data_IF_717120872253
#
_entry.id   IF_717120872253
#
_cell.length_a   1.000
_cell.length_b   1.000
_cell.length_c   1.000
_cell.angle_alpha   90.00
_cell.angle_beta   90.00
_cell.angle_gamma   90.00
#
_symmetry.space_group_name_H-M   'P 1'
#
loop_
_entity.id
_entity.type
_entity.pdbx_description
1 polymer ?
#
# COMPACT_ATOMS: atom_id res chain seq x y z
N UNK A 1 -12.92 -39.65 -36.83
CA UNK A 1 -12.59 -39.08 -35.31
C UNK A 1 -11.42 -40.13 -34.83
N UNK A 2 -10.71 -39.86 -35.12
CA UNK A 2 -8.89 -40.26 -35.02
C UNK A 2 -7.99 -39.97 -33.78
N UNK A 3 -8.12 -40.02 -33.13
CA UNK A 3 -6.87 -39.90 -31.82
C UNK A 3 -5.75 -40.18 -32.11
N UNK A 4 -4.72 -39.72 -32.17
CA UNK A 4 -3.37 -40.40 -32.33
C UNK A 4 -2.67 -40.39 -31.16
N UNK A 5 -2.28 -41.19 -30.76
CA UNK A 5 -1.16 -42.14 -29.47
C UNK A 5 0.37 -41.43 -29.96
N UNK A 6 0.79 -41.73 -28.97
CA UNK A 6 2.65 -41.67 -28.58
C UNK A 6 3.59 -42.09 -29.39
N UNK A 7 4.61 -41.97 -29.85
CA UNK A 7 5.73 -42.50 -30.07
C UNK A 7 6.61 -41.48 -28.74
N UNK A 8 7.64 -42.56 -28.43
CA UNK A 8 8.62 -43.60 -28.38
C UNK A 8 9.86 -43.67 -29.05
N UNK A 9 10.92 -44.01 -28.11
CA UNK A 9 12.17 -44.33 -28.33
C UNK A 9 12.99 -43.25 -29.24
N UNK A 10 14.58 -43.24 -28.67
CA UNK A 10 15.61 -44.47 -27.69
C UNK A 10 16.42 -44.24 -28.08
N UNK A 11 17.75 -44.56 -26.81
CA UNK A 11 19.20 -43.91 -26.83
C UNK A 11 19.88 -44.25 -28.19
N UNK A 12 20.83 -43.74 -28.61
CA UNK A 12 22.14 -43.96 -28.98
C UNK A 12 23.32 -43.24 -28.63
N UNK A 13 24.07 -43.63 -27.92
CA UNK A 13 25.72 -43.07 -27.36
C UNK A 13 26.56 -42.98 -28.47
N UNK A 14 27.54 -42.45 -28.42
CA UNK A 14 28.62 -42.43 -29.18
C UNK A 14 29.61 -41.35 -28.68
N UNK A 15 30.70 -42.06 -28.80
CA UNK A 15 31.96 -41.79 -28.66
C UNK A 15 32.17 -40.19 -28.36
N UNK A 16 33.24 -40.36 -27.27
CA UNK A 16 34.68 -39.09 -26.60
C UNK A 16 35.25 -39.13 -28.22
N UNK A 17 36.17 -37.83 -27.93
CA UNK A 17 37.48 -37.70 -28.63
C UNK A 17 37.86 -36.59 -27.94
N UNK A 18 39.05 -37.00 -27.63
CA UNK A 18 39.68 -35.99 -26.71
C UNK A 18 40.67 -35.27 -27.63
N UNK A 19 40.95 -33.81 -27.79
CA UNK A 19 41.67 -32.86 -28.11
C UNK A 19 42.15 -31.90 -27.12
N UNK A 20 43.27 -31.27 -27.12
CA UNK A 20 44.51 -31.24 -26.30
C UNK A 20 44.18 -29.90 -26.20
N UNK A 21 44.74 -29.33 -24.84
CA UNK A 21 43.90 -27.70 -24.28
C UNK A 21 44.82 -26.54 -25.55
N UNK A 22 44.71 -25.51 -25.60
CA UNK A 22 45.31 -24.60 -25.87
C UNK A 22 45.60 -23.78 -24.41
N UNK A 23 47.11 -23.21 -24.83
CA UNK A 23 47.76 -22.62 -23.55
C UNK A 23 47.06 -20.89 -23.47
N UNK A 24 47.74 -20.46 -21.96
CA UNK A 24 47.01 -19.02 -21.65
C UNK A 24 47.37 -18.38 -22.15
N UNK A 25 46.25 -17.16 -22.68
CA UNK A 25 46.77 -15.84 -23.47
C UNK A 25 45.87 -15.11 -22.40
N UNK A 26 46.63 -14.40 -22.27
CA UNK A 26 46.51 -12.72 -21.61
C UNK A 26 45.42 -12.62 -20.51
N UNK A 27 45.61 -12.68 -19.38
CA UNK A 27 45.46 -12.01 -17.94
C UNK A 27 44.54 -11.03 -18.17
N UNK A 28 42.95 -11.02 -18.45
CA UNK A 28 42.36 -10.10 -18.17
C UNK A 28 42.08 -10.01 -16.91
N UNK A 29 42.41 -8.47 -16.65
CA UNK A 29 42.55 -7.98 -14.63
C UNK A 29 40.71 -8.23 -15.08
N UNK A 30 40.96 -9.22 -14.38
CA UNK A 30 39.64 -9.12 -13.80
C UNK A 30 39.49 -8.12 -12.36
N UNK A 31 39.17 -6.95 -12.68
CA UNK A 31 38.26 -5.68 -11.59
C UNK A 31 37.46 -7.02 -10.83
N UNK A 32 38.11 -7.44 -9.34
CA UNK A 32 37.13 -7.74 -8.59
C UNK A 32 36.90 -6.46 -7.81
N UNK A 33 35.85 -6.39 -8.55
CA UNK A 33 34.83 -5.63 -7.50
C UNK A 33 34.79 -6.31 -6.38
N UNK A 34 34.88 -5.70 -5.59
CA UNK A 34 35.45 -6.14 -3.86
C UNK A 34 34.22 -5.52 -3.48
N UNK A 35 33.15 -6.74 -3.08
CA UNK A 35 31.96 -6.83 -2.65
C UNK A 35 31.94 -6.65 -1.29
N UNK A 36 32.12 -4.94 -1.05
CA UNK A 36 32.06 -4.64 0.02
C UNK A 36 31.00 -4.71 0.98
N UNK A 37 31.24 -6.15 1.55
CA UNK A 37 29.89 -6.75 2.40
C UNK A 37 29.27 -5.12 3.30
N UNK A 38 28.14 -5.08 3.02
CA UNK A 38 27.36 -3.75 3.53
C UNK A 38 27.52 -3.77 5.43
N UNK A 39 28.83 -2.90 5.48
CA UNK A 39 28.71 -2.67 6.61
C UNK A 39 27.40 -2.51 7.90
N UNK A 40 26.46 -2.37 7.18
CA UNK A 40 25.08 -1.87 8.44
C UNK A 40 23.98 -2.47 7.51
N UNK A 41 23.68 -3.85 8.56
CA UNK A 41 22.35 -4.59 8.26
C UNK A 41 21.30 -3.83 7.77
N UNK A 42 20.94 -2.78 8.39
CA UNK A 42 19.91 -1.74 8.53
C UNK A 42 19.71 -1.25 7.22
N UNK A 43 21.13 -0.57 6.33
CA UNK A 43 21.15 -0.23 4.83
C UNK A 43 20.50 -1.47 4.14
N UNK A 44 20.90 -2.48 4.39
CA UNK A 44 20.84 -3.84 3.23
C UNK A 44 19.42 -4.08 3.05
N UNK A 45 18.78 -3.91 4.41
CA UNK A 45 17.17 -4.04 4.40
C UNK A 45 16.35 -2.97 4.00
N UNK A 46 16.39 -2.02 4.26
CA UNK A 46 16.07 -0.48 3.65
C UNK A 46 16.28 -0.63 1.82
N UNK A 47 17.12 -1.00 1.48
CA UNK A 47 17.75 -1.64 0.03
C UNK A 47 16.61 -2.31 -0.29
N UNK A 48 16.59 -3.84 0.41
CA UNK A 48 16.02 -4.66 -0.26
C UNK A 48 14.53 -4.40 -0.17
N UNK A 49 13.71 -3.60 0.98
CA UNK A 49 12.61 -3.09 0.95
C UNK A 49 12.01 -2.09 -0.61
N UNK A 50 13.18 -1.02 -0.60
CA UNK A 50 13.46 -0.18 -1.83
C UNK A 50 12.54 -0.97 -2.89
N UNK A 51 14.11 -1.53 -3.38
CA UNK A 51 13.62 -2.31 -4.25
C UNK A 51 12.58 -3.27 -4.66
N UNK A 52 12.24 -4.06 -3.99
CA UNK A 52 11.01 -4.74 -3.78
C UNK A 52 9.55 -4.78 -3.24
N UNK A 53 9.68 -3.03 -2.48
CA UNK A 53 8.18 -2.72 -2.31
C UNK A 53 7.14 -3.06 -3.03
N UNK A 54 6.88 -3.10 -4.28
CA UNK A 54 5.47 -3.81 -4.83
C UNK A 54 5.40 -5.10 -4.64
N UNK A 55 6.32 -5.93 -5.13
CA UNK A 55 6.80 -7.36 -5.14
C UNK A 55 6.02 -7.66 -3.46
N UNK A 56 6.85 -7.38 -2.62
CA UNK A 56 6.56 -6.76 -0.76
C UNK A 56 4.90 -7.03 -0.75
N UNK A 57 4.23 -6.26 -0.85
CA UNK A 57 3.03 -5.53 -0.51
C UNK A 57 2.46 -6.53 -1.25
N UNK A 58 2.33 -6.61 -2.82
CA UNK A 58 1.42 -7.46 -3.55
C UNK A 58 1.01 -8.70 -2.89
N UNK A 59 2.18 -9.43 -2.90
CA UNK A 59 2.18 -10.90 -2.49
C UNK A 59 1.50 -10.91 -1.28
N UNK A 60 2.18 -10.13 -0.13
CA UNK A 60 1.44 -10.07 1.03
C UNK A 60 -0.11 -10.21 1.52
N UNK A 61 -0.87 -9.07 0.27
CA UNK A 61 -1.98 -8.74 0.60
C UNK A 61 -2.59 -9.84 -0.20
N UNK A 62 -2.22 -10.52 -1.04
CA UNK A 62 -3.10 -11.47 -1.71
C UNK A 62 -3.16 -12.54 -1.03
N UNK A 63 -1.76 -12.77 -0.39
CA UNK A 63 -1.91 -14.45 0.44
C UNK A 63 -2.74 -14.20 1.54
N UNK A 64 -2.26 -13.14 2.02
CA UNK A 64 -3.66 -12.17 3.29
C UNK A 64 -5.02 -12.61 3.12
N UNK A 65 -5.25 -11.96 1.69
CA UNK A 65 -6.80 -11.91 1.05
C UNK A 65 -6.73 -13.43 0.90
N UNK A 66 -6.63 -14.16 0.21
CA UNK A 66 -7.09 -15.78 -0.48
C UNK A 66 -6.90 -16.57 1.15
N UNK A 67 -6.23 -16.55 1.94
CA UNK A 67 -6.32 -17.05 3.34
C UNK A 67 -8.29 -16.79 4.57
N UNK A 68 -8.07 -15.33 4.16
CA UNK A 68 -9.31 -14.87 4.76
C UNK A 68 -10.63 -16.04 4.14
N UNK A 69 -10.14 -15.12 2.64
CA UNK A 69 -11.44 -15.90 2.18
C UNK A 69 -11.88 -17.46 2.05
N UNK A 70 -10.49 -17.91 1.96
CA UNK A 70 -10.95 -19.68 2.37
C UNK A 70 -10.98 -19.64 4.18
N UNK A 71 -10.60 -19.26 4.83
CA UNK A 71 -11.55 -19.22 6.41
C UNK A 71 -12.99 -18.69 5.95
N UNK A 72 -13.33 -17.75 5.22
CA UNK A 72 -14.55 -17.43 5.27
C UNK A 72 -15.93 -18.44 4.63
N UNK A 73 -15.17 -18.78 3.40
CA UNK A 73 -15.86 -19.95 2.62
C UNK A 73 -16.20 -21.33 3.57
N UNK A 74 -15.09 -21.89 4.88
CA UNK A 74 -14.93 -22.78 5.54
C UNK A 74 -16.02 -22.69 6.51
N UNK A 75 -15.75 -21.59 6.94
CA UNK A 75 -16.79 -21.34 8.09
C UNK A 75 -18.56 -20.94 7.93
N UNK A 76 -19.19 -20.54 6.74
CA UNK A 76 -20.05 -20.98 6.05
C UNK A 76 -20.89 -22.25 4.85
N UNK A 77 -19.91 -22.38 4.79
CA UNK A 77 -19.93 -23.51 3.09
C UNK A 77 -19.48 -25.25 3.13
N UNK A 78 -18.05 -24.55 4.68
CA UNK A 78 -17.38 -26.52 4.82
C UNK A 78 -16.98 -27.00 3.44
N UNK A 79 -16.22 -26.07 2.19
CA UNK A 79 -16.11 -26.58 1.31
C UNK A 79 -14.35 -27.34 0.75
N UNK A 80 -13.73 -26.89 2.37
CA UNK A 80 -12.29 -27.80 2.30
C UNK A 80 -12.66 -28.56 3.26
N UNK A 81 -13.41 -29.51 4.44
CA UNK A 81 -13.29 -30.13 5.62
C UNK A 81 -12.14 -29.50 6.07
N UNK A 82 -11.88 -28.70 6.31
CA UNK A 82 -10.55 -28.12 7.61
C UNK A 82 -11.24 -27.62 8.37
N UNK A 83 -10.16 -27.54 9.41
CA UNK A 83 -10.65 -27.05 11.26
C UNK A 83 -10.63 -25.44 10.84
N UNK A 84 -11.90 -25.04 11.28
CA UNK A 84 -12.09 -23.47 10.71
C UNK A 84 -11.71 -22.65 11.78
N UNK A 85 -11.37 -23.07 13.38
CA UNK A 85 -10.52 -22.31 14.01
C UNK A 85 -8.91 -22.37 13.81
N UNK A 86 -8.51 -23.01 13.31
CA UNK A 86 -6.95 -23.10 12.97
C UNK A 86 -6.84 -21.84 11.96
N UNK A 87 -8.27 -22.31 10.45
CA UNK A 87 -8.09 -21.37 9.22
C UNK A 87 -8.23 -19.86 10.00
N UNK A 88 -9.03 -19.60 10.87
CA UNK A 88 -9.52 -18.17 11.29
C UNK A 88 -8.29 -17.61 12.11
N UNK A 89 -7.19 -18.67 12.55
CA UNK A 89 -6.09 -18.24 13.20
C UNK A 89 -4.87 -17.49 11.76
N UNK A 90 -4.52 -18.44 11.22
CA UNK A 90 -3.87 -18.48 10.10
C UNK A 90 -4.16 -17.36 9.09
N UNK A 91 -5.62 -17.19 8.83
CA UNK A 91 -5.87 -16.35 8.10
C UNK A 91 -5.62 -14.74 9.01
N UNK A 92 -6.08 -14.73 10.09
CA UNK A 92 -5.67 -13.59 10.73
C UNK A 92 -4.12 -13.39 11.28
N UNK A 93 -3.57 -14.42 11.49
CA UNK A 93 -1.99 -13.98 11.19
C UNK A 93 -1.23 -14.13 9.93
N UNK A 94 -1.92 -13.51 8.94
CA UNK A 94 -1.58 -13.49 7.23
C UNK A 94 -2.15 -11.93 6.79
N UNK A 95 -3.59 -11.79 7.22
CA UNK A 95 -4.00 -10.24 7.50
C UNK A 95 -2.98 -9.30 8.09
N UNK A 96 -2.52 -9.96 9.47
CA UNK A 96 -1.09 -9.02 10.20
C UNK A 96 0.29 -8.57 9.61
N UNK A 97 0.29 -10.17 8.96
CA UNK A 97 1.72 -9.71 7.83
C UNK A 97 1.10 -8.75 6.18
N UNK A 98 -0.12 -9.18 5.58
CA UNK A 98 -0.49 -8.02 4.80
C UNK A 98 -0.64 -6.32 5.55
N UNK A 99 -1.05 -5.97 6.60
CA UNK A 99 -1.22 -4.94 7.26
C UNK A 99 0.34 -4.29 7.63
N UNK A 100 1.19 -5.46 8.26
CA UNK A 100 2.90 -4.85 7.93
C UNK A 100 3.42 -4.63 7.08
N UNK A 101 3.45 -5.57 6.02
CA UNK A 101 4.03 -5.26 4.40
C UNK A 101 3.49 -4.23 4.13
N UNK A 102 2.48 -3.74 4.25
CA UNK A 102 1.80 -2.37 3.61
C UNK A 102 2.49 -1.20 4.45
N UNK A 103 2.68 -1.17 5.86
CA UNK A 103 2.91 -0.42 6.73
C UNK A 103 4.42 0.25 6.71
N UNK A 104 5.11 -1.26 6.27
CA UNK A 104 6.76 -0.73 6.62
C UNK A 104 7.27 0.21 4.58
N UNK A 105 6.62 -0.76 4.09
CA UNK A 105 6.44 -0.58 2.03
C UNK A 105 6.33 1.45 2.26
N UNK A 106 4.62 1.21 2.80
CA UNK A 106 4.28 3.29 2.44
C UNK A 106 5.39 4.19 3.61
N UNK A 107 5.94 3.27 4.32
CA UNK A 107 6.94 4.12 5.88
C UNK A 107 7.72 4.53 4.89
N UNK A 108 8.49 3.32 4.60
CA UNK A 108 10.04 3.82 3.44
C UNK A 108 9.48 4.98 2.55
N UNK A 109 9.00 4.35 1.75
CA UNK A 109 8.27 5.24 1.07
C UNK A 109 8.10 6.87 1.07
N UNK A 110 7.50 7.14 2.30
CA UNK A 110 7.41 8.48 2.70
C UNK A 110 8.34 8.74 3.37
N UNK A 111 9.51 8.29 4.25
CA UNK A 111 10.78 8.45 4.25
C UNK A 111 12.06 9.10 3.50
N UNK A 112 11.93 8.06 2.23
CA UNK A 112 12.30 8.32 1.03
C UNK A 112 11.75 9.77 0.52
N UNK A 113 10.81 10.21 0.26
CA UNK A 113 10.48 11.53 0.17
C UNK A 113 10.22 12.17 1.55
N UNK A 114 11.19 12.84 2.49
CA UNK A 114 10.85 13.36 3.69
C UNK A 114 9.76 13.70 4.36
N UNK A 115 8.75 13.18 4.26
CA UNK A 115 7.31 13.17 4.27
C UNK A 115 6.60 12.73 6.32
N UNK A 116 6.74 13.28 7.05
CA UNK A 116 7.09 12.61 8.45
C UNK A 116 5.59 12.06 8.35
N UNK A 117 4.59 12.95 8.37
CA UNK A 117 2.80 12.44 8.84
C UNK A 117 2.67 11.30 8.40
N UNK A 118 2.29 11.16 7.19
CA UNK A 118 2.30 9.62 6.01
C UNK A 118 3.28 8.28 6.97
N UNK A 119 4.39 9.48 6.71
CA UNK A 119 5.83 8.35 7.35
C UNK A 119 5.17 7.65 9.05
N UNK A 120 4.35 8.06 9.94
CA UNK A 120 3.86 8.13 11.04
C UNK A 120 2.55 6.90 10.87
N UNK A 121 1.91 7.76 9.93
CA UNK A 121 0.42 6.47 9.34
C UNK A 121 0.63 5.06 9.08
N UNK A 122 1.68 5.14 8.09
CA UNK A 122 2.24 3.94 7.84
C UNK A 122 3.22 3.12 8.96
N UNK A 123 3.59 3.63 9.60
CA UNK A 123 4.57 3.04 10.49
C UNK A 123 3.80 2.39 11.51
N UNK A 124 2.62 3.07 11.68
CA UNK A 124 1.54 2.74 12.67
C UNK A 124 0.49 1.42 12.40
N UNK A 125 0.80 1.05 11.24
CA UNK A 125 0.20 0.14 10.85
C UNK A 125 0.98 -1.07 11.39
N UNK A 126 2.59 -1.43 11.52
CA UNK A 126 2.51 -2.29 12.77
C UNK A 126 2.13 -2.64 13.65
N UNK A 127 2.44 -1.44 14.77
CA UNK A 127 1.83 -1.91 16.03
C UNK A 127 0.12 -2.16 15.92
N UNK A 128 -0.41 -1.41 15.47
CA UNK A 128 -1.65 -2.05 15.40
C UNK A 128 -1.95 -3.89 14.37
N UNK A 129 -1.03 -4.05 13.81
CA UNK A 129 -1.07 -5.37 13.15
C UNK A 129 -0.38 -6.38 14.25
N UNK A 130 0.19 -6.21 15.49
CA UNK A 130 0.90 -6.63 16.48
C UNK A 130 -0.40 -6.74 17.55
N UNK A 131 -1.09 -5.79 18.09
CA UNK A 131 -1.51 -5.51 19.31
C UNK A 131 -3.39 -5.83 18.74
N UNK A 132 -3.68 -5.62 17.36
CA UNK A 132 -5.50 -5.70 16.95
C UNK A 132 -5.55 -7.03 16.84
N UNK A 133 -6.41 -7.20 17.62
CA UNK A 133 -7.32 -8.70 17.53
C UNK A 133 -7.88 -8.57 15.88
N UNK A 134 -7.82 -9.96 15.30
CA UNK A 134 -8.62 -10.34 14.04
C UNK A 134 -9.83 -9.00 13.45
N UNK A 135 -11.08 -9.53 14.80
CA UNK A 135 -11.93 -8.83 14.85
C UNK A 135 -12.34 -7.66 14.87
N UNK A 136 -10.90 -6.80 15.13
CA UNK A 136 -10.62 -5.00 15.18
C UNK A 136 -9.74 -4.54 14.47
N UNK A 137 -8.84 -5.56 13.84
CA UNK A 137 -7.26 -5.09 12.82
C UNK A 137 -8.34 -3.68 11.62
N UNK A 138 -9.11 -4.41 10.60
CA UNK A 138 -9.62 -3.57 10.04
C UNK A 138 -9.90 -1.98 10.69
N UNK A 139 -10.72 -1.96 11.86
CA UNK A 139 -11.31 -0.96 12.49
C UNK A 139 -9.57 -0.21 12.89
N UNK A 140 -9.27 -0.62 13.86
CA UNK A 140 -7.92 0.12 14.13
C UNK A 140 -6.62 0.27 13.23
N UNK A 141 -7.28 0.04 11.98
CA UNK A 141 -6.35 0.81 11.13
C UNK A 141 -6.92 1.72 10.72
N UNK A 142 -8.19 2.61 10.70
CA UNK A 142 -8.67 3.55 10.88
C UNK A 142 -7.82 4.84 11.29
N UNK A 143 -7.06 4.62 12.47
CA UNK A 143 -6.26 5.18 12.81
C UNK A 143 -5.11 5.66 12.37
N UNK A 144 -3.91 4.71 11.82
CA UNK A 144 -3.34 4.90 10.04
C UNK A 144 -3.21 5.28 9.34
N UNK A 145 -4.49 4.32 8.94
CA UNK A 145 -4.74 4.81 7.47
C UNK A 145 -5.31 6.58 7.01
N UNK A 146 -5.88 7.43 8.16
CA UNK A 146 -6.62 8.23 8.22
C UNK A 146 -5.17 9.21 8.30
N UNK A 147 -4.02 8.73 8.94
CA UNK A 147 -2.97 9.68 9.17
C UNK A 147 -2.70 9.73 7.63
N UNK A 148 -2.52 7.84 6.93
CA UNK A 148 -2.04 8.16 5.89
C UNK A 148 -2.16 8.81 4.49
N UNK A 149 -3.37 9.52 4.69
CA UNK A 149 -4.43 10.11 3.74
C UNK A 149 -4.03 11.55 3.45
N UNK A 150 -3.37 12.07 4.61
CA UNK A 150 -2.51 13.25 4.29
C UNK A 150 -1.32 13.28 3.28
N UNK A 151 -0.83 12.17 2.75
CA UNK A 151 -0.29 12.57 1.93
C UNK A 151 -0.90 12.87 0.59
N UNK A 152 -2.48 12.64 0.27
CA UNK A 152 -2.83 12.87 -1.02
C UNK A 152 -3.74 13.65 -0.25
N UNK A 153 -3.94 14.71 -0.12
CA UNK A 153 -4.52 15.81 0.30
C UNK A 153 -3.06 16.41 -0.11
N UNK A 154 -2.39 16.52 0.58
CA UNK A 154 -0.70 17.65 0.26
C UNK A 154 -0.62 17.59 -1.36
N UNK A 155 -0.42 16.25 -1.90
CA UNK A 155 -0.35 16.05 -3.32
C UNK A 155 -1.14 16.57 -4.20
N UNK A 156 -2.82 16.35 -4.05
CA UNK A 156 -3.80 17.08 -4.99
C UNK A 156 -4.25 19.00 -4.32
N UNK A 157 -3.58 18.97 -3.66
CA UNK A 157 -3.41 20.60 -3.51
C UNK A 157 -2.31 21.30 -3.80
N UNK A 158 -1.73 20.87 -4.27
CA UNK A 158 -0.29 21.05 -4.02
C UNK A 158 0.32 22.21 -2.92
N UNK A 159 1.61 22.62 -2.91
CA UNK A 159 1.77 23.67 -1.64
C UNK A 159 2.12 25.09 -2.15
N UNK A 160 2.01 26.11 -1.45
CA UNK A 160 2.76 27.12 -1.89
C UNK A 160 2.43 28.12 -0.65
N UNK A 161 3.33 28.40 0.18
CA UNK A 161 3.73 28.91 1.60
C UNK A 161 5.21 29.42 1.34
N UNK A 162 4.89 30.61 2.33
CA UNK A 162 6.54 31.22 2.52
C UNK A 162 6.27 30.69 3.83
N UNK A 163 7.79 30.40 4.12
CA UNK A 163 8.64 30.50 5.28
C UNK A 163 9.59 30.84 5.20
N UNK A 164 10.02 31.06 6.18
CA UNK A 164 11.02 32.45 6.51
C UNK A 164 11.05 33.24 5.92
N UNK A 165 10.52 33.92 5.66
CA UNK A 165 10.55 34.83 3.41
C UNK A 165 10.85 34.54 2.48
N UNK A 166 10.85 32.73 2.34
CA UNK A 166 10.82 32.24 1.39
C UNK A 166 9.60 31.70 0.62
N UNK A 167 9.02 31.74 -0.40
CA UNK A 167 7.90 31.08 -1.28
C UNK A 167 8.70 30.00 -1.49
N UNK A 168 7.68 28.62 -1.10
CA UNK A 168 8.11 27.37 -1.40
C UNK A 168 6.76 27.03 -2.14
N UNK A 169 7.10 26.54 -3.16
CA UNK A 169 5.76 25.92 -4.23
C UNK A 169 6.48 24.72 -4.53
N UNK A 170 5.61 23.70 -4.42
CA UNK A 170 5.23 22.09 -4.76
C UNK A 170 4.08 21.96 -5.51
N UNK A 171 4.74 21.36 -6.70
CA UNK A 171 3.37 20.71 -7.73
C UNK A 171 2.37 20.14 -7.24
N UNK A 172 0.84 20.01 -8.26
CA UNK A 172 -0.15 19.04 -7.66
C UNK A 172 0.89 17.52 -7.42
N UNK A 173 1.42 17.31 -8.45
CA UNK A 173 2.38 15.98 -8.95
C UNK A 173 3.22 15.71 -7.77
N UNK A 174 3.69 16.93 -7.10
CA UNK A 174 4.96 16.18 -6.15
C UNK A 174 4.71 17.01 -4.39
N UNK A 175 3.35 17.39 -4.52
CA UNK A 175 2.76 18.08 -3.15
C UNK A 175 3.41 17.15 -1.85
N UNK A 176 3.47 15.99 -2.13
CA UNK A 176 3.84 14.93 -0.71
C UNK A 176 5.34 14.72 -0.61
N UNK A 177 6.28 14.96 -1.68
CA UNK A 177 8.05 14.76 -2.15
C UNK A 177 8.84 15.78 -1.82
N UNK A 178 8.77 16.11 -0.34
CA UNK A 178 9.77 17.67 0.32
C UNK A 178 11.10 17.41 -0.18
N UNK A 179 12.09 16.06 -0.28
CA UNK A 179 13.15 15.57 -0.23
C UNK A 179 13.71 16.00 -2.09
N UNK A 180 12.34 16.08 -2.62
CA UNK A 180 12.69 16.28 -4.41
C UNK A 180 13.02 17.90 -4.41
N UNK A 181 12.67 19.04 -3.54
CA UNK A 181 12.81 20.46 -3.37
C UNK A 181 13.48 20.54 -2.13
N UNK A 182 14.49 19.33 -2.00
CA UNK A 182 15.67 19.75 -0.65
C UNK A 182 15.23 20.41 0.25
N UNK A 183 14.29 19.73 0.46
CA UNK A 183 13.44 20.47 2.33
C UNK A 183 13.58 19.33 3.02
N UNK A 184 14.19 19.05 4.09
CA UNK A 184 14.33 18.62 5.39
C UNK A 184 13.35 17.97 6.08
N UNK A 185 12.80 16.64 6.81
CA UNK A 185 11.96 16.21 7.28
C UNK A 185 11.17 17.13 8.18
N UNK A 186 11.75 17.52 9.36
CA UNK A 186 11.15 18.39 10.12
C UNK A 186 10.44 20.12 9.13
N UNK A 187 11.26 20.17 8.37
CA UNK A 187 10.69 21.82 7.56
C UNK A 187 9.88 21.05 6.42
N UNK A 188 9.85 19.98 5.84
CA UNK A 188 8.35 19.20 5.70
C UNK A 188 7.27 19.08 6.47
N UNK A 189 7.49 18.89 7.96
CA UNK A 189 6.41 18.66 8.90
C UNK A 189 6.15 20.07 9.08
N UNK A 190 6.54 21.02 9.61
CA UNK A 190 6.32 22.58 9.47
C UNK A 190 5.23 22.67 8.26
N UNK A 191 5.67 22.69 7.21
CA UNK A 191 4.76 23.27 5.75
C UNK A 191 3.47 22.49 6.34
N UNK A 192 3.54 20.78 6.44
CA UNK A 192 2.66 20.01 6.31
C UNK A 192 1.46 20.73 7.60
N UNK A 193 1.69 21.25 8.33
CA UNK A 193 1.07 21.63 9.03
C UNK A 193 0.49 23.20 9.39
N UNK A 194 1.39 23.93 8.52
CA UNK A 194 0.69 25.54 7.79
C UNK A 194 -0.17 25.32 6.71
N UNK A 195 -0.36 24.20 5.96
CA UNK A 195 -0.99 23.75 4.64
C UNK A 195 -2.41 22.92 5.87
N UNK A 196 -2.66 22.48 6.50
CA UNK A 196 -3.72 21.81 7.52
C UNK A 196 -4.41 23.26 8.15
N UNK A 197 -3.30 23.75 8.89
CA UNK A 197 -4.06 25.58 9.20
C UNK A 197 -4.82 25.97 7.93
N UNK A 198 -4.68 25.94 7.01
CA UNK A 198 -4.90 26.61 5.80
C UNK A 198 -6.33 26.12 5.70
N UNK A 199 -6.48 24.66 5.14
CA UNK A 199 -7.48 23.60 5.19
C UNK A 199 -8.49 24.38 5.47
N UNK A 200 -7.81 23.73 7.08
CA UNK A 200 -9.05 24.28 8.65
C UNK A 200 -9.82 25.94 8.30
N UNK A 201 -9.04 26.95 8.28
CA UNK A 201 -9.56 28.17 7.72
C UNK A 201 -10.11 28.16 6.45
N UNK A 202 -10.18 27.27 5.04
CA UNK A 202 -11.11 27.26 4.48
C UNK A 202 -11.99 26.20 4.07
N UNK A 203 -12.20 25.27 5.13
CA UNK A 203 -13.17 24.91 5.75
C UNK A 203 -14.55 25.58 6.61
N UNK A 204 -13.65 26.42 6.60
CA UNK A 204 -15.00 28.03 7.63
C UNK A 204 -15.28 28.59 7.20
N UNK A 205 -14.63 29.32 6.01
CA UNK A 205 -14.60 30.29 5.03
C UNK A 205 -15.01 30.41 3.83
N UNK A 206 -14.82 29.16 2.79
CA UNK A 206 -15.17 29.11 2.05
C UNK A 206 -15.32 26.86 1.58
N UNK A 207 -16.12 26.83 2.50
CA UNK A 207 -16.39 25.29 2.54
C UNK A 207 -16.63 24.84 0.98
N UNK A 208 -15.78 23.60 1.09
CA UNK A 208 -16.00 22.91 -0.86
C UNK A 208 -16.02 23.54 -2.10
N UNK A 209 -15.40 24.47 -2.12
CA UNK A 209 -15.57 25.06 -3.59
C UNK A 209 -14.27 25.00 -4.44
N UNK A 210 -14.74 25.08 -5.54
CA UNK A 210 -13.87 24.59 -6.80
C UNK A 210 -12.79 23.30 -6.48
N UNK A 211 -11.57 24.06 -6.99
CA UNK A 211 -10.68 22.74 -7.13
C UNK A 211 -10.25 22.12 -5.63
N UNK A 212 -10.42 22.84 -4.51
CA UNK A 212 -10.07 22.37 -2.98
C UNK A 212 -11.41 21.28 -2.70
N UNK A 213 -12.29 21.42 -3.01
CA UNK A 213 -13.49 20.56 -2.49
C UNK A 213 -12.80 18.81 -2.27
N UNK A 214 -12.12 18.17 -2.99
CA UNK A 214 -11.58 17.10 -2.80
C UNK A 214 -10.74 17.13 -1.77
N UNK A 215 -9.46 18.09 -1.49
CA UNK A 215 -8.64 18.45 0.13
C UNK A 215 -9.13 18.26 0.84
N UNK A 216 -10.49 19.72 1.19
CA UNK A 216 -11.57 19.59 2.09
C UNK A 216 -12.13 18.04 2.69
N UNK A 217 -13.02 17.51 1.50
CA UNK A 217 -13.42 16.54 1.95
C UNK A 217 -12.52 15.14 2.60
N UNK A 218 -11.20 14.73 1.55
CA UNK A 218 -10.43 13.74 2.31
C UNK A 218 -10.08 14.13 3.83
N UNK A 219 -9.37 15.42 3.26
CA UNK A 219 -9.45 16.13 5.44
C UNK A 219 -10.61 15.40 6.27
N UNK A 220 -11.54 16.05 5.97
CA UNK A 220 -12.62 16.16 7.07
C UNK A 220 -12.79 13.96 7.05
N UNK A 221 -12.89 13.86 6.34
CA UNK A 221 -12.85 12.12 6.10
C UNK A 221 -11.98 11.29 6.72
N UNK A 222 -10.40 11.92 6.51
CA UNK A 222 -9.58 11.26 7.47
C UNK A 222 -9.67 11.55 8.44
N UNK A 223 -10.22 12.61 9.53
CA UNK A 223 -10.23 13.17 10.78
C UNK A 223 -11.38 12.47 11.26
N UNK A 224 -12.48 11.99 11.09
CA UNK A 224 -13.46 11.02 11.43
C UNK A 224 -13.18 9.71 11.31
N UNK A 225 -12.45 9.18 10.09
CA UNK A 225 -11.52 8.11 10.39
C UNK A 225 -10.90 7.43 11.19
N UNK A 226 -9.22 8.27 11.89
CA UNK A 226 -9.34 8.71 12.98
C UNK A 226 -10.27 8.82 14.63
N UNK A 227 -11.13 9.23 14.27
CA UNK A 227 -11.82 9.42 15.54
C UNK A 227 -12.64 8.68 15.90
N UNK A 228 -13.04 7.48 14.98
CA UNK A 228 -13.86 6.02 14.84
C UNK A 228 -13.48 5.31 15.89
N UNK A 229 -12.52 4.98 15.88
CA UNK A 229 -11.15 3.69 16.36
C UNK A 229 -11.05 4.28 17.89
N UNK A 230 -10.88 5.66 18.01
CA UNK A 230 -10.96 6.19 19.21
C UNK A 230 -11.79 5.73 19.93
N UNK A 231 -13.28 6.65 19.67
CA UNK A 231 -14.59 6.41 20.21
C UNK A 231 -14.85 5.25 20.54
N UNK A 232 -14.52 4.05 19.12
CA UNK A 232 -14.59 2.72 19.92
C UNK A 232 -14.02 2.40 20.64
N UNK A 233 -12.78 2.92 20.94
CA UNK A 233 -11.86 2.32 22.23
C UNK A 233 -12.28 2.98 23.82
N UNK A 234 -13.19 4.35 23.19
CA UNK A 234 -13.22 4.76 24.50
C UNK A 234 -14.63 4.32 25.34
N UNK A 235 -15.26 3.21 24.84
CA UNK A 235 -16.59 2.82 25.02
C UNK A 235 -17.93 3.18 24.24
N UNK A 236 -17.79 3.75 22.57
CA UNK A 236 -19.18 4.04 21.95
C UNK A 236 -18.40 3.03 21.30
N UNK A 237 -18.34 1.88 21.07
CA UNK A 237 -18.41 1.18 20.26
C UNK A 237 -18.76 0.47 19.01
N UNK A 238 -20.38 0.41 18.87
CA UNK A 238 -20.89 0.40 17.79
C UNK A 238 -21.05 1.87 16.56
N UNK A 239 -21.12 2.95 17.74
CA UNK A 239 -21.06 3.81 16.72
C UNK A 239 -19.85 4.58 16.48
N UNK A 240 -18.45 4.28 17.05
CA UNK A 240 -17.04 4.63 16.63
C UNK A 240 -16.69 3.78 15.35
N UNK A 241 -17.06 2.56 15.22
CA UNK A 241 -17.24 1.75 13.93
C UNK A 241 -17.78 2.31 13.02
N UNK A 242 -18.78 2.77 12.99
CA UNK A 242 -20.40 3.05 11.69
C UNK A 242 -19.18 4.44 11.46
N UNK A 243 -18.65 4.83 12.39
CA UNK A 243 -17.90 6.92 11.83
C UNK A 243 -16.91 6.19 11.30
N UNK A 244 -16.26 5.09 11.56
CA UNK A 244 -14.93 4.63 10.82
C UNK A 244 -14.68 4.15 9.69
N UNK A 245 -16.13 3.55 9.44
CA UNK A 245 -16.68 2.80 8.30
C UNK A 245 -17.29 3.75 7.22
N UNK A 246 -18.33 4.54 7.80
CA UNK A 246 -19.10 5.85 6.83
C UNK A 246 -17.78 6.62 5.92
N UNK A 247 -16.91 6.90 6.94
CA UNK A 247 -15.75 8.23 6.56
C UNK A 247 -14.67 7.21 5.69
N UNK A 248 -14.19 6.25 6.06
CA UNK A 248 -13.48 5.67 5.18
C UNK A 248 -14.22 4.88 3.22
N UNK A 249 -15.14 4.66 3.78
CA UNK A 249 -15.95 4.41 2.85
C UNK A 249 -15.75 5.76 1.51
N UNK A 250 -16.05 6.94 2.33
CA UNK A 250 -16.50 8.59 1.44
C UNK A 250 -14.87 8.68 1.18
N UNK A 251 -13.83 8.32 1.82
CA UNK A 251 -12.67 8.47 1.14
C UNK A 251 -12.59 7.65 -0.04
N UNK A 252 -12.84 6.40 -0.02
CA UNK A 252 -12.56 5.51 -1.17
C UNK A 252 -13.16 5.57 -2.46
N UNK A 253 -14.97 6.50 -2.15
CA UNK A 253 -15.53 6.79 -3.18
C UNK A 253 -14.33 8.24 -3.77
N UNK A 254 -14.04 8.93 -2.86
CA UNK A 254 -12.85 9.47 -3.79
C UNK A 254 -11.86 9.30 -4.61
N UNK A 255 -11.43 7.85 -4.24
CA UNK A 255 -10.26 7.23 -5.14
C UNK A 255 -10.92 6.58 -6.23
N UNK A 256 -12.00 6.11 -6.15
CA UNK A 256 -13.01 5.56 -7.72
C UNK A 256 -13.41 6.37 -8.52
N UNK A 257 -13.43 7.85 -7.88
CA UNK A 257 -13.78 8.76 -8.90
C UNK A 257 -12.84 9.63 -9.22
N UNK A 258 -11.56 9.77 -8.81
CA UNK A 258 -10.31 10.20 -9.47
C UNK A 258 -9.79 9.72 -10.82
N UNK A 259 -9.77 10.50 -11.46
CA UNK A 259 -9.75 10.64 -12.73
C UNK A 259 -8.22 10.93 -13.15
N UNK A 260 -7.60 9.58 -13.19
CA UNK A 260 -6.30 9.64 -13.48
C UNK A 260 -6.17 10.32 -15.17
N UNK A 261 -4.94 10.60 -15.83
CA UNK A 261 -4.54 10.33 -16.67
C UNK A 261 -4.73 8.68 -17.26
N UNK A 262 -4.98 8.26 -18.46
CA UNK A 262 -5.04 7.02 -19.19
C UNK A 262 -3.61 6.49 -18.49
N UNK A 263 -2.61 6.71 -18.45
CA UNK A 263 -1.09 5.99 -18.72
C UNK A 263 -1.08 5.42 -17.10
N UNK A 264 -1.79 6.31 -16.33
CA UNK A 264 -1.51 5.84 -14.41
C UNK A 264 -2.37 5.01 -14.03
N UNK A 265 -1.62 4.04 -13.11
CA UNK A 265 -2.77 3.05 -12.49
C UNK A 265 -3.21 3.34 -11.79
N UNK A 266 -4.77 3.38 -12.01
CA UNK A 266 -6.05 3.14 -11.07
C UNK A 266 -5.81 2.81 -9.74
N UNK A 267 -6.39 4.20 -8.54
CA UNK A 267 -6.73 3.37 -6.77
C UNK A 267 -8.43 2.87 -7.56
N UNK A 268 -9.13 3.54 -8.59
CA UNK A 268 -10.79 2.92 -8.55
C UNK A 268 -11.03 1.18 -8.02
N UNK A 269 -10.07 0.73 -8.31
CA UNK A 269 -10.39 -0.91 -7.97
C UNK A 269 -9.67 -1.62 -5.78
N UNK A 270 -9.18 -0.55 -5.73
CA UNK A 270 -8.54 -0.22 -4.48
C UNK A 270 -10.02 0.24 -3.44
N UNK A 271 -10.38 1.18 -4.06
CA UNK A 271 -11.39 1.78 -3.52
C UNK A 271 -13.00 1.20 -3.30
N UNK A 272 -12.95 0.33 -4.52
CA UNK A 272 -13.89 -0.28 -4.77
C UNK A 272 -14.20 -1.89 -3.61
N UNK A 273 -12.69 -1.81 -2.85
CA UNK A 273 -12.47 -3.09 -2.34
C UNK A 273 -12.66 -2.96 -0.63
N UNK A 274 -11.70 -1.69 -0.01
CA UNK A 274 -12.09 -1.07 0.74
C UNK A 274 -13.54 -0.88 1.39
N UNK A 275 -14.35 0.17 0.32
CA UNK A 275 -15.39 -0.07 0.71
C UNK A 275 -16.26 -1.23 0.84
N UNK A 276 -16.29 -2.37 0.05
CA UNK A 276 -16.53 -3.98 0.61
C UNK A 276 -16.03 -3.95 1.78
N UNK A 277 -14.87 -3.66 1.94
CA UNK A 277 -14.67 -4.19 3.47
C UNK A 277 -15.03 -3.79 4.73
N UNK A 278 -15.31 -2.02 4.30
CA UNK A 278 -16.29 -0.96 5.23
C UNK A 278 -17.47 -1.94 5.50
N UNK A 279 -18.15 -2.02 4.25
CA UNK A 279 -19.78 -2.44 4.42
C UNK A 279 -19.78 -4.12 5.16
N UNK A 280 -18.91 -5.22 4.71
CA UNK A 280 -18.75 -6.03 6.01
C UNK A 280 -18.48 -5.35 7.25
N UNK A 281 -17.40 -4.92 7.31
CA UNK A 281 -17.54 -4.52 9.30
C UNK A 281 -18.64 -3.54 9.90
N UNK A 282 -19.28 -3.22 8.82
CA UNK A 282 -20.50 -2.43 9.17
C UNK A 282 -21.26 -3.57 9.69
N UNK A 283 -21.80 -4.24 8.89
CA UNK A 283 -22.58 -5.58 8.80
C UNK A 283 -22.62 -6.76 9.94
N UNK A 284 -21.35 -7.01 10.30
CA UNK A 284 -20.66 -7.97 11.05
C UNK A 284 -21.42 -7.84 12.72
N UNK A 285 -21.41 -6.20 13.04
CA UNK A 285 -21.56 -5.31 14.14
C UNK A 285 -23.43 -5.24 14.20
N UNK A 286 -24.11 -5.96 13.57
CA UNK A 286 -25.54 -5.78 13.29
C UNK A 286 -25.59 -7.69 13.99
N UNK A 287 -26.58 -7.61 15.49
CA UNK A 287 -26.74 -9.03 15.28
C UNK A 287 -27.25 -9.83 14.78
N UNK A 288 -28.59 -9.32 13.89
CA UNK A 288 -28.49 -10.14 12.66
C UNK A 288 -28.12 -10.81 11.39
N UNK A 289 -26.64 -10.04 11.25
CA UNK A 289 -25.88 -10.62 10.12
C UNK A 289 -25.03 -11.20 11.06
N UNK A 290 -24.49 -11.02 11.76
CA UNK A 290 -23.25 -12.04 13.43
C UNK A 290 -23.51 -13.87 13.44
N UNK A 291 -25.48 -13.44 13.93
CA UNK A 291 -25.89 -14.60 13.81
C UNK A 291 -26.18 -15.45 12.67
N UNK A 292 -25.76 -15.00 11.42
CA UNK A 292 -26.34 -16.10 10.06
C UNK A 292 -25.01 -15.66 9.33
N UNK A 293 -23.93 -15.41 9.51
CA UNK A 293 -22.33 -15.32 8.48
C UNK A 293 -21.79 -15.10 9.40
N UNK A 294 -21.32 -16.38 9.85
CA UNK A 294 -19.71 -17.12 9.90
C UNK A 294 -18.88 -16.56 9.43
N UNK A 295 -17.47 -15.25 10.45
CA UNK A 295 -16.18 -15.45 10.13
C UNK A 295 -16.59 -14.23 9.15
N UNK A 296 -17.42 -13.55 9.16
CA UNK A 296 -17.46 -12.17 8.06
C UNK A 296 -16.30 -11.43 8.76
N UNK A 297 -15.78 -11.24 9.60
CA UNK A 297 -14.00 -10.56 9.97
C UNK A 297 -13.35 -11.37 8.85
N UNK A 298 -13.38 -12.28 8.46
CA UNK A 298 -12.31 -13.12 7.55
C UNK A 298 -12.70 -12.40 6.32
N UNK A 299 -13.94 -12.20 5.83
CA UNK A 299 -14.68 -11.86 4.30
C UNK A 299 -14.39 -10.28 4.97
N UNK A 300 -14.27 -9.43 5.61
CA UNK A 300 -14.02 -7.91 5.53
C UNK A 300 -12.07 -7.91 5.13
N UNK A 301 -11.31 -8.35 5.82
CA UNK A 301 -10.03 -8.68 5.84
C UNK A 301 -9.42 -9.14 4.75
N UNK A 302 -10.39 -9.73 3.79
CA UNK A 302 -10.17 -10.33 2.37
C UNK A 302 -10.77 -9.53 1.61
N UNK A 303 -11.83 -8.33 1.60
CA UNK A 303 -11.52 -6.96 0.90
C UNK A 303 -10.30 -5.99 1.11
N UNK A 304 -10.20 -6.48 2.66
CA UNK A 304 -8.75 -5.83 3.04
C UNK A 304 -7.40 -5.84 2.05
N UNK A 305 -7.26 -7.39 2.35
CA UNK A 305 -6.00 -7.47 1.72
C UNK A 305 -6.19 -7.19 0.08
N UNK A 306 -6.97 -7.69 -0.84
CA UNK A 306 -7.53 -7.25 -1.94
C UNK A 306 -7.55 -5.37 -2.33
N UNK A 307 -7.69 -4.67 -1.64
CA UNK A 307 -7.44 -3.46 -1.56
C UNK A 307 -6.25 -3.01 -1.22
N UNK A 308 -5.46 -3.39 -0.39
CA UNK A 308 -4.16 -3.42 -0.06
C UNK A 308 -3.06 -3.74 -0.97
N UNK A 309 -3.47 -4.83 -2.18
CA UNK A 309 -2.99 -5.51 -3.18
C UNK A 309 -2.66 -4.42 -4.63
N UNK A 310 -3.81 -3.52 -4.89
CA UNK A 310 -4.15 -2.39 -5.64
C UNK A 310 -3.81 -1.25 -5.53
N UNK A 311 -3.58 -1.08 -4.52
CA UNK A 311 -3.32 0.06 -3.70
C UNK A 311 -1.41 -0.11 -3.84
N UNK A 312 -1.12 -1.47 -3.79
CA UNK A 312 0.58 -1.38 -4.11
C UNK A 312 0.79 -1.33 -4.88
N UNK A 313 0.11 -2.03 -6.28
CA UNK A 313 0.63 -1.85 -7.62
C UNK A 313 0.18 -0.28 -8.20
N UNK A 314 -0.74 0.35 -7.74
CA UNK A 314 -0.82 1.72 -7.97
C UNK A 314 -0.11 2.63 -7.45
N UNK A 315 0.72 2.48 -6.19
CA UNK A 315 1.64 3.47 -5.76
C UNK A 315 3.00 3.33 -6.17
N UNK A 316 3.50 1.78 -6.07
CA UNK A 316 4.46 0.90 -6.48
C UNK A 316 4.99 0.76 -7.65
N UNK A 317 3.97 0.56 -7.99
CA UNK A 317 4.06 -0.16 -9.42
C UNK A 317 4.89 0.94 -10.29
N UNK A 318 5.84 0.34 -11.27
CA UNK A 318 6.72 0.79 -12.05
C UNK A 318 5.87 1.23 -12.98
N UNK A 319 5.33 2.60 -13.22
CA UNK A 319 4.81 2.84 -14.84
C UNK A 319 5.53 2.86 -16.07
N UNK A 320 5.44 2.17 -17.10
CA UNK A 320 6.26 1.06 -18.14
C UNK A 320 6.65 2.12 -18.89
N UNK A 321 6.33 3.51 -18.81
CA UNK A 321 7.55 4.33 -19.69
C UNK A 321 8.56 5.38 -19.17
N UNK A 322 8.71 5.29 -17.74
CA UNK A 322 10.09 5.60 -17.52
C UNK A 322 11.30 4.87 -17.73
N UNK A 323 11.61 3.89 -18.59
CA UNK A 323 12.49 3.25 -18.82
C UNK A 323 12.84 4.06 -20.47
N UNK A 324 11.89 4.02 -21.04
CA UNK A 324 12.30 4.63 -22.90
C UNK A 324 11.82 6.27 -23.06
N UNK A 325 11.92 6.66 -21.52
CA UNK A 325 12.68 8.56 -21.68
C UNK A 325 13.95 8.49 -21.46
N UNK A 326 14.85 7.33 -21.26
CA UNK A 326 16.37 7.62 -21.10
C UNK A 326 17.32 6.77 -21.94
N UNK A 327 16.51 6.52 -22.69
CA UNK A 327 17.08 5.88 -24.26
C UNK A 327 16.91 6.70 -25.70
N UNK A 328 16.70 8.09 -25.50
CA UNK A 328 17.00 9.11 -26.32
C UNK A 328 17.79 10.25 -25.62
N UNK A 329 19.26 9.62 -25.72
CA UNK A 329 20.11 10.98 -25.92
C UNK A 329 20.62 11.18 -27.53
N UNK A 330 20.34 12.23 -27.88
CA UNK A 330 20.18 12.85 -29.11
C UNK A 330 21.67 12.34 -29.51
N UNK A 331 22.18 11.83 -30.71
CA UNK A 331 23.81 12.01 -30.69
C UNK A 331 24.55 13.52 -31.12
N UNK A 332 25.20 13.78 -30.15
CA UNK A 332 25.92 15.24 -30.40
C UNK A 332 26.23 15.42 -32.27
N UNK A 333 25.53 16.45 -32.86
CA UNK A 333 26.16 17.00 -34.05
C UNK A 333 27.54 17.03 -34.25
N UNK A 334 28.78 16.78 -34.75
CA UNK A 334 30.20 17.16 -35.09
C UNK A 334 29.87 17.27 -36.44
#
# INVERSE_FOLDING_TARGET
MQVPDAYGLSHSISSFHATKPPVPSAQTEQNIETTETPKNPLKVVHKFISENKTEINTTANVFGALTNLFAFLEGNFHLFNMDTDKLEIISTFFAKCATSARGITGAIDCFNKNNLIPLLGFAGEVPVAIFASGFNLWLARGIPQGINQFQGILKRRGITTEVNGKTITLSREDGDDFKKYGIGMFEGLKLSFVEFGKIIKELVTKPFKGEQRMPHSVFVCSIFQILGPILHLSGLKTFGAWMRDTFGAAVDVGYILDKKKADEPSYGPAGAAWIGSAIVDYLKRLDYFESRVSNSTQLSLFFDGIAGAFYGIANFGKSAKKTAARSTVQPEAA
#
